data_IF_562509127558
#
_entry.id   IF_562509127558
#
_cell.length_a   1.000
_cell.length_b   1.000
_cell.length_c   1.000
_cell.angle_alpha   90.00
_cell.angle_beta   90.00
_cell.angle_gamma   90.00
#
_symmetry.space_group_name_H-M   'P 1'
#
loop_
_entity.id
_entity.type
_entity.pdbx_description
1 polymer ?
#
# COMPACT_ATOMS: atom_id res chain seq x y z
N UNK A 1 -18.52 8.25 -3.88
CA UNK A 1 -17.91 8.72 -2.28
C UNK A 1 -17.91 9.65 -1.77
N UNK A 2 -18.58 9.11 -0.78
CA UNK A 2 -19.19 10.83 0.18
C UNK A 2 -18.08 11.12 0.62
N UNK A 3 -18.17 12.61 1.61
CA UNK A 3 -17.12 12.87 2.56
C UNK A 3 -16.63 12.23 3.32
N UNK A 4 -17.39 11.73 4.11
CA UNK A 4 -16.87 10.77 5.36
C UNK A 4 -16.07 9.68 4.74
N UNK A 5 -16.52 9.12 3.60
CA UNK A 5 -15.97 7.72 3.35
C UNK A 5 -14.80 8.27 2.39
N UNK A 6 -14.18 9.73 2.19
CA UNK A 6 -13.32 10.12 1.66
C UNK A 6 -12.21 10.34 2.73
N UNK A 7 -12.55 11.04 3.77
CA UNK A 7 -11.96 11.27 4.83
C UNK A 7 -11.45 9.79 6.01
N UNK A 8 -11.72 8.84 6.12
CA UNK A 8 -11.68 7.99 5.94
C UNK A 8 -10.40 6.97 5.54
N UNK A 9 -11.02 6.91 3.89
CA UNK A 9 -9.79 6.79 3.06
C UNK A 9 -8.54 7.26 3.22
N UNK A 10 -8.46 8.72 2.48
CA UNK A 10 -7.33 9.20 3.56
C UNK A 10 -6.72 9.19 4.58
N UNK A 11 -7.53 9.02 5.71
CA UNK A 11 -7.23 8.89 6.93
C UNK A 11 -6.54 7.35 7.09
N UNK A 12 -6.84 6.19 6.41
CA UNK A 12 -6.29 5.06 6.18
C UNK A 12 -4.99 5.51 5.96
N UNK A 13 -5.10 5.71 4.30
CA UNK A 13 -3.55 5.78 3.39
C UNK A 13 -2.92 6.81 4.48
N UNK A 14 -2.79 7.75 4.89
CA UNK A 14 -2.14 8.69 5.38
C UNK A 14 -1.45 8.22 7.12
N UNK A 15 -2.31 7.93 7.38
CA UNK A 15 -2.42 7.72 8.76
C UNK A 15 -2.14 6.08 9.43
N UNK A 16 -2.27 4.81 8.31
CA UNK A 16 -1.16 4.36 8.67
C UNK A 16 0.10 3.67 8.21
N UNK A 17 0.83 3.07 9.24
CA UNK A 17 2.14 2.98 8.46
C UNK A 17 2.22 1.58 7.58
N UNK A 18 1.86 0.25 7.47
CA UNK A 18 1.73 -0.59 7.66
C UNK A 18 0.70 -1.25 6.87
N UNK A 19 0.85 -1.70 5.68
CA UNK A 19 -0.36 -2.64 5.21
C UNK A 19 0.03 -4.64 4.90
N UNK A 20 -1.05 -4.80 4.99
CA UNK A 20 -0.98 -6.99 4.56
C UNK A 20 -1.02 -6.40 2.93
N UNK A 21 -0.05 -7.39 2.49
CA UNK A 21 -0.02 -7.12 1.28
C UNK A 21 0.08 -9.03 0.23
N UNK A 22 -0.73 -9.39 -0.35
CA UNK A 22 -0.75 -10.42 -0.95
C UNK A 22 -0.46 -10.45 -2.59
N UNK A 23 0.82 -11.37 -2.50
CA UNK A 23 1.16 -11.63 -3.84
C UNK A 23 1.08 -12.85 -4.67
N UNK A 24 1.69 -13.35 -5.48
CA UNK A 24 1.70 -14.52 -6.39
C UNK A 24 3.15 -14.88 -6.17
N UNK A 25 3.31 -15.84 -5.49
CA UNK A 25 4.73 -16.41 -5.63
C UNK A 25 4.79 -18.39 -6.01
N UNK A 26 4.78 -18.48 -7.46
CA UNK A 26 4.88 -20.05 -8.05
C UNK A 26 3.75 -20.26 -8.22
N UNK A 27 2.77 -19.45 -8.16
CA UNK A 27 1.52 -19.56 -8.39
C UNK A 27 0.53 -19.93 -7.18
N UNK A 28 1.17 -19.98 -6.30
CA UNK A 28 0.43 -19.76 -4.62
C UNK A 28 0.82 -18.45 -4.21
N UNK A 29 -0.71 -17.60 -3.06
CA UNK A 29 -0.94 -17.06 -2.83
C UNK A 29 0.13 -16.52 -1.45
N UNK A 30 0.81 -15.91 -1.41
CA UNK A 30 1.64 -15.09 -0.22
C UNK A 30 1.54 -13.91 0.33
N UNK A 31 1.72 -13.60 1.34
CA UNK A 31 1.18 -12.45 2.71
C UNK A 31 2.19 -11.73 3.43
N UNK A 32 2.61 -10.65 3.05
CA UNK A 32 3.75 -9.74 3.65
C UNK A 32 2.86 -8.54 4.35
N UNK A 33 4.27 -8.14 5.38
CA UNK A 33 3.59 -7.36 6.05
C UNK A 33 4.46 -5.85 5.40
N UNK A 34 4.13 -5.13 5.15
CA UNK A 34 4.58 -3.95 4.25
C UNK A 34 5.15 -2.42 4.60
N UNK A 35 5.72 -1.53 5.52
CA UNK A 35 5.42 -0.52 5.57
C UNK A 35 5.12 0.41 3.91
N UNK A 36 4.44 1.53 4.09
CA UNK A 36 4.26 1.80 3.19
C UNK A 36 4.16 3.59 2.95
N UNK A 37 4.18 4.32 1.83
CA UNK A 37 3.45 5.71 2.04
C UNK A 37 2.66 6.01 0.55
N UNK A 38 2.05 7.10 0.74
CA UNK A 38 1.19 7.30 -0.17
C UNK A 38 2.04 8.02 -1.40
N UNK A 39 1.74 7.73 -2.61
CA UNK A 39 2.76 8.01 -3.95
C UNK A 39 2.56 9.91 -3.98
N UNK A 40 3.26 10.45 -4.21
CA UNK A 40 3.45 12.03 -4.38
C UNK A 40 1.98 12.04 -5.37
N UNK A 41 2.05 11.06 -6.62
CA UNK A 41 1.21 11.31 -8.21
C UNK A 41 0.79 10.01 -8.14
N UNK A 42 -0.74 10.50 -8.74
CA UNK A 42 -1.53 9.26 -8.71
C UNK A 42 -1.69 8.56 -8.18
N UNK A 43 -2.94 7.77 -8.51
CA UNK A 43 -3.74 6.85 -7.48
C UNK A 43 -2.32 4.98 -7.18
N UNK A 44 -1.39 4.93 -6.20
CA UNK A 44 -0.54 4.55 -5.93
C UNK A 44 0.23 4.36 -4.35
N UNK A 45 0.55 3.72 -3.98
CA UNK A 45 1.87 3.41 -2.78
C UNK A 45 2.97 2.67 -3.14
N UNK A 46 3.89 3.16 -2.06
CA UNK A 46 5.26 3.18 -2.11
C UNK A 46 5.65 2.26 -1.22
N UNK A 47 5.86 1.04 -1.58
CA UNK A 47 6.86 0.05 -0.32
C UNK A 47 8.50 0.11 -0.48
N UNK A 48 8.65 -0.55 0.55
CA UNK A 48 10.21 -1.01 0.63
C UNK A 48 10.11 -2.51 0.96
N UNK A 49 10.94 -3.40 0.00
CA UNK A 49 10.45 -4.84 0.52
C UNK A 49 12.19 -5.04 0.29
N UNK A 50 12.38 -6.48 1.12
CA UNK A 50 13.95 -6.81 0.93
C UNK A 50 13.83 -8.05 -0.12
N UNK A 51 15.13 -7.83 -0.95
CA UNK A 51 15.04 -9.10 -1.61
C UNK A 51 15.24 -10.10 -1.30
N UNK A 52 15.56 -10.45 0.14
CA UNK A 52 15.56 -12.24 0.61
C UNK A 52 14.15 -11.65 1.99
N UNK A 53 13.37 -11.37 1.43
CA UNK A 53 11.53 -11.78 1.83
C UNK A 53 10.57 -12.45 0.52
N UNK A 54 10.34 -13.61 1.04
CA UNK A 54 9.89 -14.33 -0.01
C UNK A 54 8.68 -13.50 -0.65
N UNK A 55 7.71 -12.64 -0.67
CA UNK A 55 6.99 -11.96 -1.00
C UNK A 55 7.27 -11.19 -2.04
N UNK A 56 8.64 -10.35 -1.98
CA UNK A 56 9.42 -9.79 -3.07
C UNK A 56 9.37 -10.39 -4.35
N UNK A 57 9.47 -11.73 -4.17
CA UNK A 57 9.28 -12.30 -5.37
C UNK A 57 8.28 -12.56 -6.31
N UNK A 58 7.29 -12.06 -5.90
CA UNK A 58 5.61 -11.62 -6.25
C UNK A 58 5.82 -10.43 -7.08
N UNK A 59 6.63 -9.55 -6.28
CA UNK A 59 7.00 -7.73 -6.90
C UNK A 59 7.60 -7.68 -7.99
N UNK A 60 6.38 -8.14 -9.24
CA UNK A 60 7.49 -8.35 -10.81
C UNK A 60 6.77 -7.52 -11.66
N UNK A 61 7.10 -6.22 -12.77
CA UNK A 61 6.15 -5.70 -13.36
C UNK A 61 5.52 -6.23 -13.57
N UNK A 62 4.35 -5.40 -13.49
CA UNK A 62 2.50 -6.02 -13.86
C UNK A 62 2.09 -6.58 -12.86
N UNK A 63 3.17 -7.65 -12.40
CA UNK A 63 1.85 -8.28 -11.60
C UNK A 63 0.89 -8.05 -10.75
N UNK A 64 -0.16 -8.99 -10.32
CA UNK A 64 -1.41 -8.41 -9.65
C UNK A 64 -0.77 -8.51 -8.03
N UNK A 65 -1.61 -7.63 -7.35
CA UNK A 65 -1.35 -7.81 -5.72
C UNK A 65 -3.00 -6.98 -5.27
N UNK A 66 -3.26 -7.50 -4.24
CA UNK A 66 -3.60 -7.02 -3.07
C UNK A 66 -3.54 -6.44 -2.02
N UNK A 67 -3.71 -5.14 -1.39
CA UNK A 67 -2.99 -5.00 0.12
C UNK A 67 -4.64 -4.63 0.87
N UNK A 68 -3.87 -4.64 2.25
CA UNK A 68 -4.98 -4.83 3.03
C UNK A 68 -4.38 -3.58 4.03
N UNK A 69 -5.47 -2.59 4.12
CA UNK A 69 -4.82 -1.64 5.40
C UNK A 69 -6.22 -1.29 6.23
N UNK A 70 -5.86 -1.02 7.49
CA UNK A 70 -7.20 -1.23 8.62
C UNK A 70 -6.68 -0.23 9.83
N UNK A 71 -7.83 -0.10 10.49
CA UNK A 71 -7.64 0.83 11.71
C UNK A 71 -6.93 -0.48 12.60
N UNK A 72 -6.67 -0.13 13.77
CA UNK A 72 -6.10 -0.69 15.25
C UNK A 72 -7.46 -1.65 15.77
N UNK A 73 -7.06 -2.95 15.76
CA UNK A 73 -8.31 -3.49 16.64
C UNK A 73 -7.87 -2.70 17.94
N UNK A 74 -8.73 -2.14 18.88
CA UNK A 74 -8.58 -2.15 20.47
C UNK A 74 -9.19 -2.77 21.63
N UNK A 75 -10.02 -3.71 20.59
CA UNK A 75 -10.83 -4.56 21.23
C UNK A 75 -12.22 -3.97 22.05
N UNK A 76 -12.34 -2.62 21.67
CA UNK A 76 -13.73 -1.66 21.84
C UNK A 76 -15.21 -2.07 20.97
N UNK A 77 -14.70 -2.91 20.05
CA UNK A 77 -15.82 -2.98 18.91
C UNK A 77 -15.92 -4.29 18.68
N UNK A 78 -16.67 -4.83 17.96
CA UNK A 78 -16.93 -6.03 17.10
C UNK A 78 -15.50 -5.47 15.91
N UNK A 79 -14.54 -6.60 15.54
CA UNK A 79 -13.53 -6.64 14.27
C UNK A 79 -14.33 -6.55 13.20
N UNK A 80 -15.24 -7.15 12.83
CA UNK A 80 -15.81 -7.25 11.56
C UNK A 80 -15.89 -5.34 11.24
N UNK A 81 -16.65 -4.96 12.32
CA UNK A 81 -16.69 -3.37 11.89
C UNK A 81 -15.65 -2.03 11.78
N UNK A 82 -14.17 -3.02 12.21
CA UNK A 82 -13.04 -2.17 11.75
C UNK A 82 -13.23 -1.74 10.31
N UNK A 83 -13.01 -0.23 10.41
CA UNK A 83 -12.93 0.55 9.07
C UNK A 83 -11.41 0.12 8.37
N UNK A 84 -11.28 -0.25 6.88
CA UNK A 84 -10.48 -0.61 6.06
C UNK A 84 -10.32 -0.51 4.86
N UNK A 85 -9.75 -0.59 3.82
CA UNK A 85 -9.19 -0.62 2.81
C UNK A 85 -8.65 -1.66 2.43
N UNK A 86 -9.42 -2.20 1.16
CA UNK A 86 -8.71 -2.79 0.18
C UNK A 86 -8.33 -2.95 -0.88
N UNK A 87 -7.33 -2.62 -1.45
CA UNK A 87 -7.29 -2.01 -2.23
C UNK A 87 -6.28 -3.08 -3.92
N UNK A 88 -6.85 -2.77 -4.72
CA UNK A 88 -5.93 -4.16 -5.80
C UNK A 88 -5.19 -3.40 -6.86
N UNK A 89 -4.40 -3.94 -7.51
CA UNK A 89 -3.80 -3.30 -8.77
C UNK A 89 -2.66 -4.12 -9.31
N UNK A 90 -1.51 -3.52 -10.28
CA UNK A 90 -0.13 -3.99 -10.77
C UNK A 90 0.78 -3.63 -9.79
N UNK A 91 1.43 -3.99 -10.08
CA UNK A 91 3.14 -3.83 -9.69
C UNK A 91 3.74 -3.03 -10.41
N UNK A 92 4.55 -1.64 -10.01
CA UNK A 92 5.69 -1.34 -11.20
C UNK A 92 7.07 -1.11 -9.99
N UNK A 93 7.61 -2.15 -11.02
CA UNK A 93 9.53 -2.28 -10.37
C UNK A 93 9.94 -0.56 -10.65
N UNK A 94 10.66 -0.26 -9.56
CA UNK A 94 11.53 1.03 -10.04
C UNK A 94 12.58 1.17 -9.83
N UNK A 95 13.20 1.12 -11.47
CA UNK A 95 14.57 1.03 -11.36
C UNK A 95 15.29 2.62 -10.82
N UNK A 96 16.59 1.96 -9.56
CA UNK A 96 17.43 2.98 -9.40
C UNK A 96 18.32 4.11 -10.01
N UNK A 97 17.94 5.35 -9.78
CA UNK A 97 18.89 6.64 -10.56
C UNK A 97 17.33 7.03 -11.71
N UNK A 98 16.02 6.32 -11.72
CA UNK A 98 15.14 7.37 -12.65
C UNK A 98 14.67 8.15 -11.67
N UNK A 99 13.68 9.35 -12.82
CA UNK A 99 12.95 10.20 -11.65
C UNK A 99 11.86 8.95 -11.40
N UNK A 100 10.71 8.56 -11.37
CA UNK A 100 10.26 7.44 -10.81
C UNK A 100 10.71 6.92 -9.64
N UNK A 101 11.63 6.53 -9.29
CA UNK A 101 12.51 5.62 -8.33
C UNK A 101 12.56 7.01 -7.31
N UNK A 102 13.11 8.35 -7.74
CA UNK A 102 13.26 9.27 -7.13
C UNK A 102 12.34 10.19 -6.21
N UNK A 103 11.13 10.43 -6.87
CA UNK A 103 9.64 10.44 -6.52
C UNK A 103 9.49 9.59 -5.09
N UNK A 104 9.47 8.64 -5.48
CA UNK A 104 8.46 6.83 -4.59
C UNK A 104 9.84 7.32 -3.49
N UNK A 105 10.78 7.39 -3.72
CA UNK A 105 11.94 7.16 -2.46
C UNK A 105 11.78 9.08 -1.65
N UNK A 106 11.69 9.64 -2.34
CA UNK A 106 10.95 11.04 -1.30
C UNK A 106 9.59 10.82 -0.50
N UNK A 107 9.08 10.37 -1.56
CA UNK A 107 7.65 10.16 -0.48
C UNK A 107 7.55 9.05 0.64
N UNK A 108 8.37 8.05 0.45
CA UNK A 108 8.48 7.21 1.12
C UNK A 108 9.43 7.86 1.99
N UNK A 109 10.80 8.50 2.50
CA UNK A 109 11.15 8.92 3.25
C UNK A 109 10.67 10.29 4.37
N UNK A 110 10.05 10.46 3.56
CA UNK A 110 8.95 12.32 4.30
C UNK A 110 8.25 11.06 5.13
N UNK A 111 7.59 10.32 5.12
CA UNK A 111 6.92 9.43 6.10
C UNK A 111 7.97 8.48 7.02
N UNK A 112 8.95 7.83 6.90
CA UNK A 112 9.70 7.19 7.15
C UNK A 112 10.81 7.80 7.37
N UNK A 113 11.77 8.83 7.91
CA UNK A 113 12.76 9.60 7.92
C UNK A 113 13.73 8.42 7.76
N UNK A 114 13.75 7.82 8.94
CA UNK A 114 14.40 6.57 9.66
C UNK A 114 14.85 5.64 8.43
N UNK A 115 14.33 5.89 7.62
CA UNK A 115 14.72 4.14 6.57
C UNK A 115 15.52 4.72 5.82
N UNK A 116 16.06 5.55 5.78
CA UNK A 116 17.26 6.08 4.80
C UNK A 116 18.50 5.28 4.98
N UNK A 117 18.75 4.84 6.45
CA UNK A 117 20.00 3.58 6.41
C UNK A 117 19.57 2.25 5.67
N UNK A 118 18.31 2.12 6.02
CA UNK A 118 18.01 0.27 5.21
C UNK A 118 17.87 0.83 4.05
N UNK A 119 17.68 1.88 3.40
CA UNK A 119 17.52 1.97 1.64
C UNK A 119 18.98 2.05 1.11
N UNK A 120 20.17 2.29 1.67
CA UNK A 120 21.51 2.24 1.55
C UNK A 120 21.91 0.54 1.71
N UNK A 121 21.54 -0.09 2.28
CA UNK A 121 21.49 -1.86 2.44
C UNK A 121 21.15 -1.86 1.27
N UNK A 122 22.38 -2.87 0.09
CA UNK A 122 21.93 -3.23 -0.88
C UNK A 122 20.42 -4.39 -0.85
N UNK A 123 20.15 -4.95 0.01
CA UNK A 123 18.99 -6.18 -0.17
C UNK A 123 17.25 -5.38 0.08
N UNK A 124 17.43 -4.02 0.01
CA UNK A 124 16.11 -3.24 0.17
C UNK A 124 15.86 -2.05 -1.59
N UNK A 125 14.70 -2.51 -1.76
CA UNK A 125 13.93 -2.37 -3.20
C UNK A 125 12.34 -1.20 -3.00
N UNK A 126 12.45 -0.18 -3.81
CA UNK A 126 10.88 0.36 -3.88
C UNK A 126 10.37 0.04 -4.63
N UNK A 127 9.05 -0.48 -4.69
CA UNK A 127 7.98 -0.91 -5.13
C UNK A 127 6.92 -0.07 -5.52
N UNK A 128 6.38 0.61 -6.77
CA UNK A 128 5.44 1.16 -6.75
C UNK A 128 3.75 0.23 -7.01
N UNK A 129 3.26 0.27 -5.90
CA UNK A 129 1.22 -0.83 -6.24
C UNK A 129 0.82 0.24 -6.60
N UNK A 130 0.38 0.40 -7.84
CA UNK A 130 -0.59 1.31 -8.99
C UNK A 130 -2.24 0.60 -8.84
N UNK A 131 -2.90 1.26 -8.04
CA UNK A 131 -3.88 0.89 -7.23
C UNK A 131 -5.15 0.95 -8.57
N UNK A 132 -5.70 0.02 -9.20
CA UNK A 132 -7.14 0.19 -10.10
C UNK A 132 -8.27 0.61 -9.33
N UNK A 133 -8.71 0.04 -8.56
CA UNK A 133 -9.83 -0.56 -7.57
C UNK A 133 -9.70 -0.96 -6.59
N UNK A 134 -10.63 -1.21 -5.53
CA UNK A 134 -10.44 -1.36 -4.00
C UNK A 134 -12.09 -1.16 -3.24
N UNK A 135 -12.09 -1.34 -2.49
CA UNK A 135 -13.39 -1.18 -1.40
C UNK A 135 -13.04 -0.83 -0.06
N UNK A 136 -13.73 -0.07 0.23
CA UNK A 136 -13.49 0.94 1.54
C UNK A 136 -14.96 -0.05 2.52
N UNK A 137 -14.43 -0.52 3.25
CA UNK A 137 -15.67 -0.78 4.64
C UNK A 137 -15.11 0.31 5.62
N UNK A 138 -16.47 1.35 5.93
CA UNK A 138 -16.73 1.95 7.11
C UNK A 138 -17.49 2.28 8.39
N UNK A 139 -17.46 0.72 8.62
CA UNK A 139 -18.51 -0.36 9.27
C UNK A 139 -19.41 -1.24 9.31
N UNK A 140 -20.23 -0.96 10.02
CA UNK A 140 -21.12 -2.23 10.16
C UNK A 140 -22.18 -2.52 8.59
N UNK A 141 -22.13 -2.71 7.77
CA UNK A 141 -23.12 -3.19 6.45
C UNK A 141 -22.52 -1.99 5.35
N UNK A 142 -21.33 -1.48 5.91
CA UNK A 142 -21.22 -0.55 4.89
C UNK A 142 -19.90 -0.44 4.76
N UNK A 143 -20.12 -0.72 2.79
CA UNK A 143 -18.71 -0.98 2.14
C UNK A 143 -19.41 0.28 0.88
N UNK A 144 -17.92 0.78 0.06
CA UNK A 144 -17.94 1.72 -1.41
C UNK A 144 -16.79 0.93 -1.53
N UNK A 145 -17.90 1.37 -3.40
CA UNK A 145 -16.80 0.80 -3.98
C UNK A 145 -15.28 2.08 -3.90
N UNK A 146 -14.12 1.82 -4.24
CA UNK A 146 -12.92 2.79 -4.71
C UNK A 146 -12.42 2.75 -5.61
N UNK A 147 -12.59 3.85 -6.55
CA UNK A 147 -12.46 3.98 -7.94
C UNK A 147 -10.88 5.18 -8.04
N UNK A 148 -10.50 4.86 -9.21
CA UNK A 148 -8.72 5.59 -9.47
C UNK A 148 -9.23 6.97 -8.57
N UNK A 149 -10.31 7.78 -9.56
CA UNK A 149 -9.92 8.98 -8.88
C UNK A 149 -10.66 9.37 -7.69
N UNK A 150 -10.58 8.31 -6.88
CA UNK A 150 -10.89 8.72 -5.26
C UNK A 150 -9.58 8.67 -4.68
N UNK A 151 -8.75 8.11 -5.19
CA UNK A 151 -7.34 8.32 -4.81
C UNK A 151 -6.41 8.96 -5.44
N UNK A 152 -6.51 10.00 -6.54
CA UNK A 152 -6.30 11.47 -6.72
C UNK A 152 -5.99 11.91 -5.52
N UNK A 153 -4.58 12.78 -5.06
CA UNK A 153 -5.06 13.92 -3.83
C UNK A 153 -5.62 15.17 -4.93
#
# INVERSE_FOLDING_TARGET
>A
MDAQDRALLDGLLDGRRVLSLAVIVDGEPVVGLLPFARALDGPALIVQASRLARHTRGLREGAPFDALIHEPDTGDRDPLQLPRAMLRGRVRVLDPGTEDHNEAREAYLAKFPGALAVAMLGDFAFYRLEIERGRLVSGFARATNIGRGDLEA
#
